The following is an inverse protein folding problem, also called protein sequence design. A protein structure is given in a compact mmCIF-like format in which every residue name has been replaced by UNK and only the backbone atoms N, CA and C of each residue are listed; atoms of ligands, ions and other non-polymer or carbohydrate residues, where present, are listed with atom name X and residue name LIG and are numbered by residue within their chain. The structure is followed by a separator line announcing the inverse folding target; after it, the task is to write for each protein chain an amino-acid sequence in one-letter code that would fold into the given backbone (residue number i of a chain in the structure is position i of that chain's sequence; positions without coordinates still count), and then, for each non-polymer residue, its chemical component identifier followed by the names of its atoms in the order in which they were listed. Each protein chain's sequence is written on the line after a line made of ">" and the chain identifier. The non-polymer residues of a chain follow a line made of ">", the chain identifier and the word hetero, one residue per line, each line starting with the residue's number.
data_IF_014925907489
#
_entry.id   IF_014925907489
#
_cell.length_a   1.000
_cell.length_b   1.000
_cell.length_c   1.000
_cell.angle_alpha   90.00
_cell.angle_beta   90.00
_cell.angle_gamma   90.00
#
_symmetry.space_group_name_H-M   'P 1'
#
loop_
_entity.id
_entity.type
_entity.pdbx_description
1 polymer ?
#
# COMPACT_ATOMS: atom_id res chain seq x y z
N UNK A 1 22.44 0.14 -0.74
CA UNK A 1 22.77 -1.28 -0.94
C UNK A 1 21.39 -1.93 -0.79
N UNK A 2 20.43 -2.08 -2.06
CA UNK A 2 19.11 -2.07 -2.06
C UNK A 2 19.53 -3.37 -3.41
N UNK A 3 20.29 -4.15 -3.60
CA UNK A 3 20.37 -5.49 -4.07
C UNK A 3 19.99 -6.57 -3.45
N UNK A 4 18.76 -6.52 -3.29
CA UNK A 4 17.77 -8.16 -3.24
C UNK A 4 18.19 -9.34 -3.81
N UNK A 5 18.72 -9.38 -4.78
CA UNK A 5 19.78 -10.53 -4.85
C UNK A 5 20.94 -11.40 -4.70
N UNK A 6 21.49 -10.65 -3.90
CA UNK A 6 22.68 -11.55 -3.24
C UNK A 6 21.81 -13.05 -2.46
N UNK A 7 22.70 -13.70 -2.61
CA UNK A 7 22.39 -14.77 -2.31
C UNK A 7 21.76 -15.44 -0.92
N UNK A 8 22.77 -14.69 0.10
CA UNK A 8 22.08 -14.31 1.36
C UNK A 8 21.31 -14.32 1.99
N UNK A 9 20.17 -12.85 1.02
CA UNK A 9 19.56 -12.44 1.43
C UNK A 9 18.28 -12.82 1.02
N UNK A 10 18.42 -13.63 -0.42
CA UNK A 10 17.26 -14.48 -0.52
C UNK A 10 17.27 -15.82 0.19
N UNK A 11 18.10 -16.52 0.69
CA UNK A 11 18.54 -17.58 1.28
C UNK A 11 17.29 -17.37 2.99
N UNK A 12 17.43 -15.73 3.39
CA UNK A 12 16.95 -15.62 4.93
C UNK A 12 15.08 -15.27 4.28
N UNK A 13 15.22 -14.21 3.17
CA UNK A 13 13.75 -14.74 2.78
C UNK A 13 12.65 -15.76 2.78
N UNK A 14 13.46 -17.08 2.24
CA UNK A 14 12.90 -17.72 1.98
C UNK A 14 12.10 -18.72 3.28
N UNK A 15 12.42 -18.43 4.76
CA UNK A 15 12.33 -18.84 6.16
C UNK A 15 10.95 -17.40 6.68
N UNK A 16 11.26 -16.52 6.10
CA UNK A 16 10.03 -15.11 6.02
C UNK A 16 8.61 -15.80 5.89
N UNK A 17 7.63 -15.59 6.71
CA UNK A 17 6.60 -15.33 6.81
C UNK A 17 5.87 -14.77 6.02
N UNK A 18 6.53 -13.45 6.03
CA UNK A 18 5.92 -12.03 5.22
C UNK A 18 7.01 -11.45 4.74
N UNK A 19 7.00 -10.40 4.15
CA UNK A 19 7.72 -9.09 3.52
C UNK A 19 6.97 -7.60 3.66
N UNK A 20 7.82 -6.87 4.53
CA UNK A 20 6.94 -5.46 4.94
C UNK A 20 8.26 -4.30 4.24
N UNK A 21 7.52 -3.83 3.32
CA UNK A 21 8.57 -2.77 2.38
C UNK A 21 8.24 -1.25 2.26
N UNK A 22 9.57 -1.00 3.36
CA UNK A 22 9.78 0.18 3.51
C UNK A 22 10.03 1.14 2.63
N UNK A 23 9.62 2.29 1.84
CA UNK A 23 9.55 3.59 1.19
C UNK A 23 10.19 4.48 1.49
N UNK A 24 11.47 5.10 0.82
CA UNK A 24 12.40 5.90 1.38
C UNK A 24 10.97 7.37 0.83
N UNK A 25 10.41 7.18 -0.30
CA UNK A 25 9.64 7.94 -0.99
C UNK A 25 8.29 8.26 -0.19
N UNK A 26 8.07 7.48 0.33
CA UNK A 26 6.66 7.61 1.38
C UNK A 26 7.02 8.74 2.60
N UNK A 27 8.05 8.05 3.15
CA UNK A 27 8.81 8.38 4.32
C UNK A 27 8.96 10.12 4.25
N UNK A 28 9.09 10.46 2.90
CA UNK A 28 9.58 12.00 2.22
C UNK A 28 8.15 12.53 2.22
N UNK A 29 7.43 12.12 2.15
CA UNK A 29 5.98 12.64 2.06
C UNK A 29 5.14 12.26 3.80
N UNK A 30 6.14 12.88 4.49
CA UNK A 30 5.69 12.79 6.10
C UNK A 30 4.68 12.07 6.43
N UNK A 31 4.67 11.22 5.62
CA UNK A 31 3.38 9.28 6.16
C UNK A 31 4.73 8.71 6.93
N UNK A 32 3.66 8.27 8.66
CA UNK A 32 4.61 7.52 9.65
C UNK A 32 3.72 6.35 9.36
N UNK A 33 3.95 5.67 8.30
CA UNK A 33 4.83 4.02 8.70
C UNK A 33 4.97 3.93 7.21
N UNK A 34 6.47 3.85 6.72
CA UNK A 34 6.47 4.68 5.66
C UNK A 34 6.37 2.80 4.48
N UNK A 35 5.16 2.18 5.19
CA UNK A 35 5.18 0.82 4.22
C UNK A 35 4.59 0.96 3.27
N UNK A 36 5.13 0.19 2.39
CA UNK A 36 4.16 -0.07 0.88
C UNK A 36 3.28 -0.97 0.46
N UNK A 37 1.63 -1.28 1.08
CA UNK A 37 1.18 -2.03 1.21
C UNK A 37 0.76 -2.93 -0.50
N UNK A 38 0.89 -2.63 -1.55
CA UNK A 38 0.95 -3.04 -2.93
C UNK A 38 2.07 -3.86 -3.27
N UNK A 39 3.53 -3.78 -2.46
CA UNK A 39 4.75 -4.49 -2.73
C UNK A 39 4.76 -5.17 -1.38
N UNK A 40 4.37 -4.92 -0.43
CA UNK A 40 3.95 -6.00 0.68
C UNK A 40 3.25 -6.82 0.86
N UNK A 41 4.12 -8.41 1.09
CA UNK A 41 3.35 -9.49 1.04
C UNK A 41 3.06 -10.07 2.07
N UNK A 42 2.31 -11.64 2.41
CA UNK A 42 2.36 -11.74 3.58
C UNK A 42 1.67 -13.56 3.45
N UNK A 43 2.72 -14.55 3.42
CA UNK A 43 2.12 -16.32 2.71
C UNK A 43 0.57 -16.51 4.30
N UNK A 44 -0.11 -15.84 5.18
CA UNK A 44 -0.92 -15.73 5.87
C UNK A 44 -2.10 -15.25 4.93
N UNK A 45 -1.71 -14.29 4.17
CA UNK A 45 -2.86 -13.53 3.29
C UNK A 45 -3.58 -14.99 2.34
N UNK A 46 -4.05 -15.77 3.08
CA UNK A 46 -4.97 -17.38 2.39
C UNK A 46 -6.36 -17.18 3.06
N UNK A 47 -7.31 -17.28 2.59
CA UNK A 47 -8.66 -17.42 2.93
C UNK A 47 -8.71 -18.26 4.23
N UNK A 48 -8.27 -19.49 3.97
CA UNK A 48 -7.72 -20.46 5.42
C UNK A 48 -7.61 -20.28 6.13
N UNK A 49 -6.51 -19.03 6.27
CA UNK A 49 -6.04 -18.69 7.92
C UNK A 49 -7.02 -17.69 8.00
N UNK A 50 -7.59 -16.77 7.34
CA UNK A 50 -8.02 -15.34 7.94
C UNK A 50 -9.52 -15.63 7.41
N UNK A 51 -10.13 -16.19 6.87
CA UNK A 51 -11.34 -16.31 6.41
C UNK A 51 -12.08 -15.63 5.35
N UNK A 52 -12.73 -15.80 4.63
CA UNK A 52 -13.56 -15.17 3.05
C UNK A 52 -13.90 -13.68 3.21
N UNK A 53 -14.11 -13.27 4.44
CA UNK A 53 -14.26 -12.09 4.56
C UNK A 53 -13.00 -11.26 4.81
N UNK A 54 -12.23 -11.67 5.39
CA UNK A 54 -10.97 -10.44 5.74
C UNK A 54 -10.27 -10.86 4.22
N UNK A 55 -9.99 -11.82 3.77
CA UNK A 55 -9.46 -11.88 2.71
C UNK A 55 -9.93 -11.09 1.02
N UNK A 56 -11.31 -10.89 1.27
CA UNK A 56 -11.69 -10.12 0.17
C UNK A 56 -11.73 -8.45 0.78
N UNK A 57 -11.73 -8.24 1.85
CA UNK A 57 -11.37 -6.82 2.08
C UNK A 57 -9.75 -6.69 1.84
N UNK A 58 -9.09 -7.40 1.99
CA UNK A 58 -7.28 -7.48 1.59
C UNK A 58 -7.53 -6.91 0.07
N UNK A 59 -8.08 -7.65 -0.74
CA UNK A 59 -8.32 -7.74 -2.08
C UNK A 59 -8.73 -6.38 -2.18
N UNK A 60 -10.15 -5.82 -1.92
CA UNK A 60 -10.62 -4.63 -2.39
C UNK A 60 -9.63 -3.69 -1.71
N UNK A 61 -9.25 -3.72 -0.83
CA UNK A 61 -8.03 -2.30 -0.28
C UNK A 61 -6.85 -2.36 -1.55
N UNK A 62 -6.30 -3.65 -1.41
CA UNK A 62 -5.48 -3.32 -2.56
C UNK A 62 -5.57 -2.83 -3.79
N UNK A 63 -7.09 -3.06 -4.57
CA UNK A 63 -7.71 -3.02 -5.97
C UNK A 63 -7.57 -1.23 -5.41
N UNK A 64 -8.36 -1.00 -4.72
CA UNK A 64 -8.81 0.79 -4.70
C UNK A 64 -7.33 1.67 -4.41
N UNK A 65 -6.18 1.18 -3.75
CA UNK A 65 -4.56 1.65 -3.62
C UNK A 65 -4.05 1.45 -5.01
N UNK A 66 -4.44 0.37 -5.98
CA UNK A 66 -3.61 0.09 -7.29
C UNK A 66 -4.61 1.44 -8.35
N UNK A 67 -5.94 1.51 -8.41
CA UNK A 67 -6.58 2.32 -8.80
C UNK A 67 -6.17 3.92 -8.21
N UNK A 68 -5.85 4.08 -7.37
CA UNK A 68 -5.37 5.46 -6.78
C UNK A 68 -4.05 5.76 -7.20
N UNK A 69 -3.08 4.93 -7.55
CA UNK A 69 -2.12 5.31 -8.02
C UNK A 69 -2.24 5.39 -9.56
N UNK A 70 -2.44 5.11 -10.01
CA UNK A 70 -2.92 5.48 -11.45
C UNK A 70 -3.43 6.61 -11.69
N UNK A 71 -4.62 7.19 -10.67
CA UNK A 71 -5.22 8.08 -10.82
C UNK A 71 -3.84 9.17 -10.03
N UNK A 72 -2.85 9.24 -9.30
CA UNK A 72 -2.14 10.15 -9.22
C UNK A 72 -1.00 10.56 -10.28
N UNK A 73 -0.75 9.25 -11.00
CA UNK A 73 0.57 9.80 -11.89
C UNK A 73 -0.47 10.26 -13.29
N UNK A 74 -1.35 9.91 -13.39
CA UNK A 74 -2.27 10.85 -13.86
C UNK A 74 -2.60 12.28 -13.99
N UNK A 75 -2.84 12.82 -12.80
CA UNK A 75 -3.43 13.69 -11.89
C UNK A 75 -1.71 14.31 -11.71
N UNK A 76 -0.70 14.15 -11.77
CA UNK A 76 0.74 14.74 -11.91
C UNK A 76 0.93 15.24 -13.63
N UNK A 77 -0.18 14.63 -14.44
CA UNK A 77 0.30 14.96 -15.55
C UNK A 77 -1.07 16.04 -16.13
N UNK A 78 -2.03 16.19 -15.72
CA UNK A 78 -2.90 16.94 -16.34
C UNK A 78 -3.80 17.43 -15.01
N UNK A 79 -3.68 17.54 -13.69
CA UNK A 79 -4.25 18.02 -12.76
C UNK A 79 -5.41 17.72 -12.31
N UNK A 80 -5.72 17.82 -10.95
CA UNK A 80 -7.01 17.61 -10.38
C UNK A 80 -8.27 17.77 -10.67
N UNK A 81 -8.46 18.93 -11.68
CA UNK A 81 -9.63 19.64 -12.14
C UNK A 81 -10.11 18.52 -13.27
N UNK A 82 -9.05 17.92 -14.23
CA UNK A 82 -9.52 17.00 -15.14
C UNK A 82 -10.07 15.98 -15.12
N UNK A 83 -10.14 15.33 -13.63
CA UNK A 83 -10.38 14.41 -13.30
C UNK A 83 -11.92 13.74 -13.16
N UNK A 84 -12.32 12.61 -13.51
CA UNK A 84 -13.47 12.14 -13.73
C UNK A 84 -14.29 12.24 -12.42
N UNK A 85 -15.91 12.22 -12.29
CA UNK A 85 -16.12 12.17 -10.41
C UNK A 85 -16.03 10.79 -10.00
N UNK A 86 -16.03 9.74 -10.35
CA UNK A 86 -15.28 8.39 -10.10
C UNK A 86 -14.22 8.54 -9.14
N UNK A 87 -12.97 9.16 -9.95
CA UNK A 87 -11.51 9.21 -9.72
C UNK A 87 -11.30 10.10 -8.03
N UNK A 88 -12.03 11.62 -8.68
CA UNK A 88 -12.38 12.04 -7.65
C UNK A 88 -12.65 11.68 -6.29
N UNK A 89 -13.88 10.66 -6.20
CA UNK A 89 -14.07 10.39 -4.78
C UNK A 89 -12.86 9.23 -4.57
N UNK A 90 -12.70 8.73 -5.46
CA UNK A 90 -11.26 7.30 -5.08
C UNK A 90 -10.13 8.11 -4.57
N UNK A 91 -9.72 9.50 -4.36
CA UNK A 91 -8.92 10.10 -4.16
C UNK A 91 -9.18 10.28 -2.95
N UNK A 92 -10.46 10.95 -2.89
CA UNK A 92 -10.97 11.29 -1.66
C UNK A 92 -11.04 10.86 -0.40
N UNK A 93 -11.58 8.90 -0.66
CA UNK A 93 -11.71 8.30 0.13
C UNK A 93 -10.30 7.88 0.85
N UNK A 94 -9.45 8.31 0.12
CA UNK A 94 -8.15 7.35 0.39
C UNK A 94 -7.12 8.57 1.33
N UNK A 95 -7.45 9.65 0.87
CA UNK A 95 -7.18 11.25 1.61
C UNK A 95 -7.44 11.01 3.28
N UNK A 96 -9.15 10.35 3.23
CA UNK A 96 -9.59 10.61 4.20
C UNK A 96 -8.53 9.25 5.21
N UNK A 97 -8.60 7.99 4.71
CA UNK A 97 -8.11 6.95 5.14
C UNK A 97 -6.26 7.20 5.64
N UNK A 98 -5.99 8.08 4.95
CA UNK A 98 -4.70 8.26 5.60
C UNK A 98 -4.29 9.44 6.65
N UNK A 99 -5.51 10.14 6.62
CA UNK A 99 -5.88 10.95 7.58
C UNK A 99 -5.98 10.41 8.99
N UNK A 100 -7.26 9.34 8.27
CA UNK A 100 -7.35 8.44 9.99
C UNK A 100 -6.04 7.38 10.43
N UNK A 101 -5.49 7.29 9.91
CA UNK A 101 -4.17 6.29 10.15
C UNK A 101 -3.16 7.39 11.15
N UNK A 102 -3.14 8.41 10.30
CA UNK A 102 -1.67 9.50 11.24
C UNK A 102 -2.47 9.61 12.48
N UNK A 103 -4.08 9.21 13.18
CA UNK A 103 -3.89 9.51 14.79
C UNK A 103 -3.67 8.49 15.65
N UNK A 104 -3.47 7.20 15.08
CA UNK A 104 -3.31 6.05 15.67
C UNK A 104 -1.90 6.38 16.51
N UNK A 105 -1.22 7.09 16.27
CA UNK A 105 0.43 6.85 16.62
C UNK A 105 0.43 8.08 17.72
N UNK A 106 -0.76 8.63 18.51
CA UNK A 106 -0.22 9.39 19.85
C UNK A 106 -0.50 8.63 21.30
N UNK A 107 -0.51 7.73 21.47
CA UNK A 107 -0.71 6.96 22.94
C UNK A 107 0.49 6.10 23.02
#
# INVERSE_FOLDING_TARGET
>A
MDDLSDPSAVAVFNHLNSSLVLSREISAKNIFSAFDPLVSSSNNVNPEFIGQRHYNAILETKYILQKYKEIEDVMLILGFDELDDESKTIVKKLYNYKNSSHKISIW
#
